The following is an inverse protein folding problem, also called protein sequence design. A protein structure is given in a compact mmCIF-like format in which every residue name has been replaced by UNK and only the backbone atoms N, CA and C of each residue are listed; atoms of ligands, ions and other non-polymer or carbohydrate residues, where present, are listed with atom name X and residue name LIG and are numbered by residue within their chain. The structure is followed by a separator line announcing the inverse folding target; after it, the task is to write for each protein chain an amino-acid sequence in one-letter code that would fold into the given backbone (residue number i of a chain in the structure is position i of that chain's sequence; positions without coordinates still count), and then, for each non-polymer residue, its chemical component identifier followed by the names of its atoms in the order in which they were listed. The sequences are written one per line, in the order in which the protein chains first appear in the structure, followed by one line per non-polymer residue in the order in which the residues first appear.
data_IF_976937491888
#
_entry.id   IF_976937491888
#
_cell.length_a   1.000
_cell.length_b   1.000
_cell.length_c   1.000
_cell.angle_alpha   90.00
_cell.angle_beta   90.00
_cell.angle_gamma   90.00
#
_symmetry.space_group_name_H-M   'P 1'
#
loop_
_entity.id
_entity.type
_entity.pdbx_description
1 polymer ?
#
# COMPACT_ATOMS: atom_id res chain seq x y z
N UNK A 1 9.43 13.43 -20.48
CA UNK A 1 8.76 12.98 -19.73
C UNK A 1 9.05 12.42 -18.63
N UNK A 2 8.91 12.93 -17.11
CA UNK A 2 9.02 12.41 -16.17
C UNK A 2 7.77 10.88 -16.22
N UNK A 3 9.44 9.58 -15.87
CA UNK A 3 8.31 8.24 -15.72
C UNK A 3 7.32 9.04 -14.31
N UNK A 4 5.91 8.69 -14.34
CA UNK A 4 4.97 8.57 -12.96
C UNK A 4 5.67 7.35 -12.19
N UNK A 5 5.88 7.98 -11.11
CA UNK A 5 6.46 6.98 -10.07
C UNK A 5 5.30 6.92 -9.31
N UNK A 6 4.81 5.52 -9.01
CA UNK A 6 3.51 5.22 -8.18
C UNK A 6 4.15 4.53 -6.75
N UNK A 7 3.02 4.45 -5.84
CA UNK A 7 3.15 3.55 -4.77
C UNK A 7 2.27 2.45 -5.18
N UNK A 8 2.77 1.01 -4.44
CA UNK A 8 1.42 0.11 -4.78
C UNK A 8 1.04 -0.37 -3.55
N UNK A 9 -0.43 -0.40 -3.12
CA UNK A 9 -0.86 -1.01 -2.31
C UNK A 9 -0.66 -2.62 -2.34
N UNK A 10 -0.23 -2.86 -1.12
CA UNK A 10 0.54 -4.38 -1.02
C UNK A 10 -0.20 -5.15 0.34
N UNK A 11 -0.53 -6.75 -0.26
CA UNK A 11 -1.55 -7.23 1.28
C UNK A 11 -0.48 -8.42 1.59
N UNK A 12 0.46 -8.51 0.29
CA UNK A 12 1.56 -9.71 0.22
C UNK A 12 0.71 -11.28 -0.77
N UNK A 13 -0.83 -10.81 -1.00
CA UNK A 13 -1.25 -11.43 -1.88
C UNK A 13 -1.18 -11.38 -3.34
N UNK A 14 -2.17 -12.52 -3.96
CA UNK A 14 -2.24 -12.54 -5.38
C UNK A 14 -2.95 -11.08 -6.57
N UNK A 15 -3.65 -10.22 -5.41
CA UNK A 15 -4.32 -9.23 -6.32
C UNK A 15 -3.65 -8.22 -5.97
N UNK A 16 -2.84 -7.88 -5.13
CA UNK A 16 -1.78 -6.88 -4.99
C UNK A 16 -0.77 -7.34 -5.98
N UNK A 17 -0.03 -8.37 -6.27
CA UNK A 17 0.73 -9.33 -6.41
C UNK A 17 0.52 -8.94 -8.52
N UNK A 18 -0.34 -9.10 -9.14
CA UNK A 18 -1.37 -9.41 -9.88
C UNK A 18 -0.99 -7.84 -10.45
N UNK A 19 -1.64 -6.83 -9.50
CA UNK A 19 -1.84 -4.76 -9.95
C UNK A 19 -0.23 -4.49 -10.17
N UNK A 20 0.77 -5.38 -8.96
CA UNK A 20 2.30 -5.24 -9.18
C UNK A 20 2.76 -5.75 -10.60
N UNK A 21 2.71 -6.76 -10.78
CA UNK A 21 2.94 -7.49 -11.92
C UNK A 21 3.01 -6.17 -13.09
N UNK A 22 1.30 -6.14 -13.64
CA UNK A 22 0.59 -5.16 -14.66
C UNK A 22 2.01 -4.17 -14.53
N UNK A 23 1.94 -2.88 -13.50
CA UNK A 23 2.37 -2.06 -13.36
C UNK A 23 3.85 -2.04 -14.04
N UNK A 24 4.70 -2.55 -13.75
CA UNK A 24 5.84 -2.94 -13.96
C UNK A 24 5.89 -3.43 -15.52
N UNK A 25 5.09 -3.94 -16.43
CA UNK A 25 5.08 -4.50 -17.48
C UNK A 25 4.47 -2.98 -18.42
N UNK A 26 4.26 -2.79 -17.75
CA UNK A 26 3.70 -1.24 -18.36
C UNK A 26 5.02 -0.07 -18.09
N UNK A 27 6.19 -0.53 -17.53
CA UNK A 27 7.32 0.62 -17.12
C UNK A 27 7.13 1.84 -16.53
N UNK A 28 6.15 1.44 -15.73
CA UNK A 28 5.99 2.25 -14.86
C UNK A 28 7.20 2.38 -13.37
N UNK A 29 7.03 3.25 -13.15
CA UNK A 29 8.48 3.01 -11.63
C UNK A 29 7.85 3.02 -10.95
N UNK A 30 8.19 2.11 -9.80
CA UNK A 30 7.97 1.82 -8.51
C UNK A 30 8.78 2.21 -7.55
N UNK A 31 7.84 3.28 -6.46
CA UNK A 31 9.10 4.01 -5.65
C UNK A 31 8.78 3.23 -3.97
N UNK A 32 7.59 2.65 -3.38
CA UNK A 32 7.84 1.44 -2.81
C UNK A 32 6.35 0.90 -2.87
N UNK A 33 6.33 -0.25 -1.86
CA UNK A 33 5.05 -1.22 -1.80
C UNK A 33 4.21 -0.75 0.11
N UNK A 34 3.17 -0.11 0.09
CA UNK A 34 2.60 0.36 0.64
C UNK A 34 1.45 -0.88 1.60
N UNK A 35 1.76 -0.93 2.96
CA UNK A 35 0.60 -1.89 4.05
C UNK A 35 0.53 -1.17 4.85
N UNK A 36 -0.51 -1.73 5.56
CA UNK A 36 -1.17 -1.38 6.73
C UNK A 36 -1.41 -2.82 7.87
N UNK A 37 -0.29 -2.28 9.05
CA UNK A 37 0.03 -3.39 10.23
C UNK A 37 -0.56 -2.65 11.21
N UNK A 38 -1.52 -3.64 11.54
CA UNK A 38 -1.57 -3.67 12.96
C UNK A 38 -0.46 -3.58 14.34
N UNK A 39 -0.47 -2.65 14.79
CA UNK A 39 0.25 -2.70 16.26
C UNK A 39 -0.18 -3.67 17.25
N UNK A 40 1.12 -3.79 17.84
CA UNK A 40 1.05 -5.25 18.74
C UNK A 40 0.85 -6.52 18.28
N UNK A 41 0.23 -6.74 17.25
CA UNK A 41 0.23 -8.30 16.80
C UNK A 41 1.33 -8.29 15.25
N UNK A 42 2.01 -7.73 15.39
CA UNK A 42 3.17 -7.60 14.03
C UNK A 42 2.51 -8.46 12.95
N UNK A 43 1.29 -8.50 12.14
CA UNK A 43 0.43 -8.81 11.56
C UNK A 43 -0.03 -7.61 10.01
N UNK A 44 -0.35 -8.20 9.21
CA UNK A 44 -1.27 -7.22 8.59
C UNK A 44 -2.77 -7.31 8.49
N UNK A 45 -3.18 -6.17 9.02
CA UNK A 45 -4.11 -6.20 9.77
C UNK A 45 -6.10 -7.14 9.15
N UNK A 46 -5.60 -7.28 7.71
CA UNK A 46 -6.61 -7.82 6.56
C UNK A 46 -6.84 -9.52 7.11
N UNK A 47 -5.19 -10.04 6.51
CA UNK A 47 -4.93 -11.33 6.66
C UNK A 47 -4.45 -12.23 7.45
N UNK A 48 -4.05 -11.52 8.99
CA UNK A 48 -2.95 -12.05 9.97
C UNK A 48 -1.72 -12.50 9.50
N UNK A 49 -1.28 -12.20 8.05
CA UNK A 49 -0.16 -12.95 7.51
C UNK A 49 1.05 -12.24 8.57
N UNK A 50 2.55 -12.56 8.59
CA UNK A 50 3.06 -12.04 9.87
C UNK A 50 3.88 -11.33 9.03
N UNK A 51 3.87 -10.26 9.26
CA UNK A 51 5.25 -8.69 9.23
C UNK A 51 6.67 -9.12 8.52
N UNK A 52 7.20 -10.14 9.36
CA UNK A 52 8.30 -10.82 8.32
C UNK A 52 8.10 -11.44 7.09
N UNK A 53 6.88 -11.79 6.74
CA UNK A 53 6.79 -12.11 5.36
C UNK A 53 6.73 -10.97 4.50
N UNK A 54 5.78 -10.29 4.99
CA UNK A 54 5.43 -8.85 4.04
C UNK A 54 7.34 -8.59 3.68
N UNK A 55 7.67 -8.38 4.65
CA UNK A 55 9.42 -7.95 4.70
C UNK A 55 10.06 -8.69 4.11
N UNK A 56 10.31 -10.40 3.74
CA UNK A 56 10.85 -11.10 2.96
C UNK A 56 10.23 -10.90 1.53
N UNK A 57 9.26 -10.59 1.00
CA UNK A 57 8.23 -10.26 0.19
C UNK A 57 9.11 -8.95 -0.79
N UNK A 58 8.78 -7.98 0.09
CA UNK A 58 9.58 -6.52 -0.54
C UNK A 58 11.11 -6.53 -0.76
N UNK A 59 11.67 -7.48 0.14
CA UNK A 59 13.01 -7.86 0.00
C UNK A 59 13.55 -8.86 -1.31
N UNK A 60 12.98 -9.53 -1.66
CA UNK A 60 12.78 -10.50 -2.99
C UNK A 60 12.60 -9.68 -3.78
N UNK A 61 11.57 -8.59 -3.78
CA UNK A 61 11.25 -7.67 -5.13
C UNK A 61 11.96 -6.91 -5.58
N UNK A 62 13.30 -6.62 -4.07
CA UNK A 62 13.78 -5.21 -4.40
C UNK A 62 13.31 -4.03 -4.13
N UNK A 63 12.22 -3.76 -3.93
CA UNK A 63 11.60 -2.57 -3.89
C UNK A 63 10.79 -2.44 -2.26
N UNK A 64 11.21 -1.05 -2.09
CA UNK A 64 11.20 -0.20 -0.73
C UNK A 64 9.54 -1.05 0.27
N UNK A 65 9.66 -0.68 1.38
CA UNK A 65 8.21 -1.03 2.00
C UNK A 65 8.05 -0.07 2.71
N UNK A 66 6.89 0.82 2.60
CA UNK A 66 6.29 1.35 3.75
C UNK A 66 4.99 0.62 4.65
N UNK A 67 5.63 1.23 5.94
CA UNK A 67 4.23 0.73 6.70
C UNK A 67 3.52 1.56 7.73
N UNK A 68 2.35 1.93 7.66
CA UNK A 68 1.64 2.54 8.45
C UNK A 68 0.81 1.54 9.61
N UNK A 69 1.34 1.64 10.54
CA UNK A 69 1.15 1.14 11.58
C UNK A 69 0.03 1.80 11.71
N UNK A 70 -1.42 1.27 12.39
CA UNK A 70 -2.86 1.44 13.11
C UNK A 70 -2.93 0.77 14.26
N UNK A 71 -2.94 1.55 15.36
CA UNK A 71 -3.67 0.34 16.70
C UNK A 71 -4.65 -0.72 16.31
N UNK A 72 -4.81 -1.44 17.63
CA UNK A 72 -6.06 -2.41 17.79
C UNK A 72 -6.81 -1.49 17.95
N UNK A 73 -8.53 -2.19 16.90
CA UNK A 73 -9.70 -1.20 17.37
C UNK A 73 -9.49 0.32 16.68
N UNK A 74 -8.69 -0.07 15.20
CA UNK A 74 -8.84 1.60 14.60
C UNK A 74 -9.75 2.31 13.99
N UNK A 75 -10.29 3.14 14.40
CA UNK A 75 -11.40 4.17 14.22
C UNK A 75 -10.74 4.91 12.66
N UNK A 76 -11.83 5.00 11.55
CA UNK A 76 -11.48 5.30 10.43
C UNK A 76 -10.40 7.07 10.32
N UNK A 77 -11.06 7.36 11.34
CA UNK A 77 -10.15 8.70 11.65
C UNK A 77 -8.92 8.87 11.69
N UNK A 78 -8.62 7.54 12.60
CA UNK A 78 -6.94 7.39 13.17
C UNK A 78 -6.41 6.60 11.45
N UNK A 79 -6.93 5.67 11.14
CA UNK A 79 -6.60 5.05 9.86
C UNK A 79 -6.05 6.50 9.15
N UNK A 80 -7.21 7.28 8.40
CA UNK A 80 -6.92 8.72 7.47
C UNK A 80 -6.05 8.86 7.52
N UNK A 81 -6.04 9.54 9.13
CA UNK A 81 -4.60 10.47 9.45
C UNK A 81 -3.31 9.73 9.46
N UNK A 82 -3.27 8.44 9.62
CA UNK A 82 -1.63 8.24 9.56
C UNK A 82 -1.74 7.58 7.76
N UNK A 83 -2.43 7.33 7.02
CA UNK A 83 -2.47 6.82 5.75
C UNK A 83 -1.83 8.57 5.47
N UNK A 84 -2.89 9.33 5.43
CA UNK A 84 -2.42 10.69 4.71
C UNK A 84 -0.78 11.48 4.95
N UNK A 85 -0.67 10.94 6.66
CA UNK A 85 0.89 11.73 6.60
C UNK A 85 1.92 10.94 5.87
N UNK A 86 1.74 9.56 5.35
CA UNK A 86 2.29 8.97 4.55
C UNK A 86 2.15 9.35 3.04
N UNK A 87 1.30 9.77 2.62
CA UNK A 87 0.92 10.46 1.53
C UNK A 87 1.42 11.60 1.34
N UNK A 88 1.17 12.67 2.13
CA UNK A 88 1.81 13.72 2.12
C UNK A 88 3.64 13.30 1.68
N UNK A 89 3.99 12.41 2.45
CA UNK A 89 5.54 12.31 2.52
C UNK A 89 5.96 12.09 1.09
N UNK A 90 5.03 11.08 0.46
CA UNK A 90 5.62 11.07 -1.06
C UNK A 90 5.28 11.86 -2.04
N UNK A 91 3.71 12.58 -1.92
CA UNK A 91 3.34 13.90 -2.34
C UNK A 91 4.63 14.89 -2.79
N UNK A 92 5.19 15.56 -1.18
CA UNK A 92 6.25 16.33 -1.51
C UNK A 92 7.58 15.87 -2.02
N UNK A 93 7.80 14.80 -2.69
CA UNK A 93 8.51 13.93 -3.51
C UNK A 93 8.56 14.07 -4.98
N UNK A 94 6.80 13.82 -5.13
CA UNK A 94 6.51 14.17 -6.41
C UNK A 94 5.94 12.52 -6.73
N UNK A 95 5.63 11.96 -6.12
CA UNK A 95 4.56 10.96 -6.34
C UNK A 95 3.50 11.45 -6.06
N UNK A 96 2.47 10.98 -6.47
CA UNK A 96 0.99 11.45 -6.25
C UNK A 96 -0.07 10.26 -6.60
N UNK A 97 0.40 9.12 -7.30
CA UNK A 97 -0.70 7.80 -7.54
C UNK A 97 0.01 6.60 -6.75
N UNK A 98 -1.24 6.18 -6.58
CA UNK A 98 -1.03 5.04 -5.73
C UNK A 98 -1.64 4.35 -6.50
N UNK A 99 -1.75 2.49 -6.77
CA UNK A 99 -1.85 1.56 -7.06
C UNK A 99 -2.67 0.70 -6.31
N UNK A 100 -3.74 0.54 -6.89
CA UNK A 100 -4.90 -0.87 -5.90
C UNK A 100 -4.65 -1.91 -6.50
N UNK A 101 -4.61 -3.13 -5.71
CA UNK A 101 -5.13 -4.36 -6.28
C UNK A 101 -6.57 -5.07 -6.14
N UNK A 102 -8.15 -3.93 -6.12
CA UNK A 102 -8.90 -4.22 -5.34
C UNK A 102 -9.47 -5.30 -6.85
N UNK A 103 -10.07 -6.07 -6.78
CA UNK A 103 -10.84 -6.97 -7.34
C UNK A 103 -12.41 -7.13 -6.90
N UNK A 104 -13.14 -6.60 -7.84
CA UNK A 104 -14.84 -6.47 -7.66
C UNK A 104 -15.57 -6.48 -6.20
N UNK A 105 -15.08 -5.20 -5.40
CA UNK A 105 -15.19 -4.49 -4.38
C UNK A 105 -15.79 -2.85 -4.62
N UNK A 106 -17.13 -2.81 -5.00
CA UNK A 106 -17.42 -1.10 -5.44
C UNK A 106 -17.50 -0.32 -4.37
N UNK A 107 -17.75 -0.56 -2.86
CA UNK A 107 -17.97 0.25 -1.98
C UNK A 107 -16.08 0.52 -1.48
N UNK A 108 -15.64 -0.22 -1.85
CA UNK A 108 -13.73 -0.29 -0.81
C UNK A 108 -13.48 0.89 -2.47
N UNK A 109 -13.73 0.34 -4.05
CA UNK A 109 -12.72 1.43 -4.67
C UNK A 109 -13.79 2.86 -4.69
N UNK A 110 -15.04 2.58 -4.19
CA UNK A 110 -15.67 4.18 -4.18
C UNK A 110 -15.13 4.82 -2.63
N UNK A 111 -14.52 4.44 -1.53
CA UNK A 111 -14.35 4.81 -0.15
C UNK A 111 -12.56 5.25 -0.95
N UNK A 112 -11.89 4.62 -1.66
CA UNK A 112 -10.68 5.00 -1.76
C UNK A 112 -10.52 6.31 -2.66
N UNK A 113 -11.61 6.12 -3.79
CA UNK A 113 -11.35 7.58 -4.86
C UNK A 113 -11.94 8.97 -3.90
N UNK A 114 -12.50 8.89 -3.04
CA UNK A 114 -13.17 9.30 -2.00
C UNK A 114 -12.27 10.28 -0.94
N UNK A 115 -11.15 9.72 -0.17
CA UNK A 115 -10.35 9.43 0.60
C UNK A 115 -8.86 9.71 0.73
N UNK A 116 -8.48 9.13 -0.30
CA UNK A 116 -7.19 8.66 -0.50
C UNK A 116 -6.58 8.76 -1.77
#
# INVERSE_FOLDING_TARGET
MKLEKVLVAWSGGKDSALALYTIQEEGIEISALLTTVTEQYNRISMHGVRQILLERQSHALGIPLEKVFIPPETSNEIYEARMSALLLKYANQGVTTVVFGDVFLEDIRTYRENHL
#
